data_IF_801051145001
#
_entry.id   IF_801051145001
#
_cell.length_a   1.000
_cell.length_b   1.000
_cell.length_c   1.000
_cell.angle_alpha   90.00
_cell.angle_beta   90.00
_cell.angle_gamma   90.00
#
_symmetry.space_group_name_H-M   'P 1'
#
loop_
_entity.id
_entity.type
_entity.pdbx_description
1 polymer ?
#
# COMPACT_ATOMS: atom_id res chain seq x y z
N UNK A 1 20.34 9.28 0.20
CA UNK A 1 20.18 8.30 -1.04
C UNK A 1 18.57 7.97 -1.30
N UNK A 2 18.01 8.86 -2.12
CA UNK A 2 16.90 8.95 -2.75
C UNK A 2 16.63 7.14 -3.07
N UNK A 3 15.83 6.48 -2.27
CA UNK A 3 14.93 4.90 -3.03
C UNK A 3 14.39 5.03 -3.92
N UNK A 4 14.53 4.21 -4.75
CA UNK A 4 14.15 4.03 -6.51
C UNK A 4 12.61 4.22 -6.17
N UNK A 5 11.79 5.65 -7.01
CA UNK A 5 10.38 4.54 -6.92
C UNK A 5 9.84 3.51 -7.44
N UNK A 6 9.55 3.10 -6.31
CA UNK A 6 8.75 1.77 -6.39
C UNK A 6 7.24 1.84 -7.58
N UNK A 7 7.48 1.31 -8.83
CA UNK A 7 6.66 1.59 -9.60
C UNK A 7 5.72 0.09 -9.15
N UNK A 8 4.26 0.28 -8.52
CA UNK A 8 3.34 -0.39 -8.02
C UNK A 8 2.75 -1.15 -9.99
N UNK A 9 3.23 -2.46 -10.26
CA UNK A 9 2.23 -3.51 -11.44
C UNK A 9 0.65 -2.76 -11.13
N UNK A 10 0.08 -2.84 -12.47
CA UNK A 10 -1.91 -2.40 -12.07
C UNK A 10 -2.21 -3.61 -11.17
N UNK A 11 -1.82 -4.91 -11.26
CA UNK A 11 -2.26 -6.26 -10.82
C UNK A 11 -1.74 -5.76 -9.16
N UNK A 12 -0.69 -4.79 -8.78
CA UNK A 12 -0.62 -4.66 -7.25
C UNK A 12 -1.46 -3.91 -7.20
N UNK A 13 -1.62 -2.45 -7.65
CA UNK A 13 -2.63 -1.75 -7.64
C UNK A 13 -3.73 -2.15 -7.30
N UNK A 14 -4.63 -2.73 -8.09
CA UNK A 14 -6.03 -3.54 -7.69
C UNK A 14 -5.85 -4.27 -6.72
N UNK A 15 -4.57 -4.71 -5.91
CA UNK A 15 -4.84 -5.70 -4.39
C UNK A 15 -4.88 -4.46 -3.58
N UNK A 16 -3.74 -3.94 -3.72
CA UNK A 16 -4.00 -3.13 -2.62
C UNK A 16 -5.26 -1.59 -2.22
N UNK A 17 -5.73 -1.69 -3.72
CA UNK A 17 -6.87 -0.76 -2.91
C UNK A 17 -8.09 -1.86 -2.92
N UNK A 18 -8.58 -2.75 -3.45
CA UNK A 18 -9.48 -3.61 -2.98
C UNK A 18 -8.92 -4.32 -1.56
N UNK A 19 -7.96 -4.08 -0.75
CA UNK A 19 -7.71 -4.38 0.63
C UNK A 19 -7.98 -3.16 1.23
N UNK A 20 -7.86 -2.17 0.90
CA UNK A 20 -7.87 -0.44 1.43
C UNK A 20 -9.16 -0.15 1.37
N UNK A 21 -10.20 -0.97 0.34
CA UNK A 21 -11.60 -0.56 0.50
C UNK A 21 -12.63 -1.34 1.92
N UNK A 22 -12.08 -2.80 2.29
CA UNK A 22 -12.30 -3.41 3.07
C UNK A 22 -11.72 -3.00 4.49
N UNK A 23 -10.05 -2.87 4.34
CA UNK A 23 -9.25 -2.36 5.40
C UNK A 23 -8.63 -1.38 5.10
N UNK A 24 -9.00 0.40 5.75
CA UNK A 24 -8.32 1.00 5.82
C UNK A 24 -6.98 1.30 6.87
N UNK A 25 -6.97 0.57 7.51
CA UNK A 25 -5.95 0.62 8.92
C UNK A 25 -5.28 -0.97 8.59
N UNK A 26 -5.07 -1.90 7.96
CA UNK A 26 -4.11 -2.70 8.11
C UNK A 26 -3.26 -3.06 9.05
N UNK A 27 -3.19 -3.80 9.70
CA UNK A 27 -2.46 -4.39 11.01
C UNK A 27 -0.96 -4.47 10.64
N UNK A 28 0.09 -4.87 10.88
CA UNK A 28 1.65 -4.79 10.68
C UNK A 28 1.71 -6.50 10.10
N UNK A 29 0.86 -7.17 10.10
CA UNK A 29 0.83 -8.42 9.92
C UNK A 29 0.28 -8.79 8.79
N UNK A 30 -1.09 -7.92 8.23
CA UNK A 30 -1.99 -7.95 6.80
C UNK A 30 -0.97 -7.19 5.93
N UNK A 31 -0.36 -6.14 6.42
CA UNK A 31 1.17 -5.38 5.42
C UNK A 31 2.15 -6.70 5.16
N UNK A 32 2.13 -7.37 5.88
CA UNK A 32 3.61 -8.29 5.80
C UNK A 32 3.05 -9.31 4.73
N UNK A 33 1.76 -9.89 4.65
CA UNK A 33 1.23 -11.19 4.37
C UNK A 33 1.00 -9.80 2.51
N UNK A 34 0.27 -9.22 2.18
CA UNK A 34 0.31 -7.79 1.48
C UNK A 34 1.45 -8.09 0.70
N UNK A 35 2.79 -7.75 1.55
CA UNK A 35 3.28 -7.06 0.68
C UNK A 35 4.47 -8.84 0.46
N UNK A 36 4.43 -9.71 0.77
CA UNK A 36 4.78 -11.08 0.92
C UNK A 36 4.04 -11.53 -1.03
N UNK A 37 2.67 -11.38 -0.74
CA UNK A 37 1.98 -11.48 -1.83
C UNK A 37 2.14 -10.92 -3.22
N UNK A 38 2.61 -9.67 -2.86
CA UNK A 38 3.18 -8.68 -4.38
C UNK A 38 4.84 -8.52 -4.39
N UNK A 39 5.63 -9.42 -3.64
CA UNK A 39 7.08 -9.37 -3.73
C UNK A 39 7.54 -8.02 -3.52
N UNK A 40 6.77 -7.59 -2.30
CA UNK A 40 7.36 -6.07 -2.22
C UNK A 40 8.16 -5.88 -0.86
N UNK A 41 8.54 -4.46 -0.14
CA UNK A 41 8.98 -4.80 1.11
C UNK A 41 7.79 -4.09 1.84
N UNK A 42 7.28 -4.77 3.43
CA UNK A 42 6.54 -4.27 3.78
C UNK A 42 6.26 -2.82 4.17
N UNK A 43 7.45 -2.01 4.01
CA UNK A 43 7.70 -0.33 4.28
C UNK A 43 7.07 0.26 3.03
N UNK A 44 7.28 -0.43 1.77
CA UNK A 44 5.94 0.23 0.98
C UNK A 44 5.20 -0.35 0.58
N UNK A 45 4.28 -1.02 1.20
CA UNK A 45 2.98 -1.24 1.33
C UNK A 45 2.37 0.08 2.14
N UNK A 46 3.02 -0.18 3.68
CA UNK A 46 2.37 0.80 4.32
C UNK A 46 2.61 1.93 4.14
N UNK A 47 3.71 2.78 3.41
CA UNK A 47 3.61 3.85 3.32
C UNK A 47 2.51 4.13 1.64
N UNK A 48 2.36 3.19 1.08
CA UNK A 48 0.91 3.28 -0.01
C UNK A 48 0.24 3.65 0.62
N UNK A 49 -0.50 2.60 2.07
CA UNK A 49 -1.55 3.15 2.52
C UNK A 49 -1.88 4.08 3.22
N UNK A 50 -0.61 5.05 4.05
CA UNK A 50 -0.21 6.21 4.45
C UNK A 50 -0.58 7.15 3.44
N UNK A 51 -0.27 7.00 2.51
CA UNK A 51 -0.40 8.21 1.19
C UNK A 51 -1.81 8.20 0.34
N UNK A 52 -2.36 6.58 0.74
CA UNK A 52 -3.59 6.82 0.20
C UNK A 52 -4.54 7.60 0.87
N UNK A 53 -4.76 7.65 2.01
CA UNK A 53 -5.13 7.88 3.08
C UNK A 53 -5.35 9.49 3.47
N UNK A 54 -3.82 10.10 2.90
CA UNK A 54 -3.50 11.24 2.96
C UNK A 54 -4.29 12.02 1.80
N UNK A 55 -3.84 11.22 0.80
CA UNK A 55 -4.80 11.92 -0.76
C UNK A 55 -6.19 11.91 -0.59
N UNK A 56 -7.32 11.07 -0.08
CA UNK A 56 -8.19 11.01 1.02
C UNK A 56 -8.88 12.47 1.31
N UNK A 57 -7.75 12.35 2.59
CA UNK A 57 -8.08 13.82 2.94
C UNK A 57 -7.66 15.11 2.27
N UNK A 58 -6.96 15.35 1.32
CA UNK A 58 -6.60 16.31 0.34
C UNK A 58 -7.79 16.41 -0.57
N UNK A 59 -8.12 15.73 -0.81
CA UNK A 59 -9.41 16.06 -2.02
C UNK A 59 -10.91 15.95 -1.52
N UNK A 60 -10.85 16.33 0.14
CA UNK A 60 -12.05 16.47 0.48
C UNK A 60 -12.24 17.75 1.61
#
# INVERSE_FOLDING_TARGET
KRKRRTSFSNEALRLLISHFEQNPKPSSSEIAQIASKLGLEPVTVRVWFCNRKQMLKRMA
#
